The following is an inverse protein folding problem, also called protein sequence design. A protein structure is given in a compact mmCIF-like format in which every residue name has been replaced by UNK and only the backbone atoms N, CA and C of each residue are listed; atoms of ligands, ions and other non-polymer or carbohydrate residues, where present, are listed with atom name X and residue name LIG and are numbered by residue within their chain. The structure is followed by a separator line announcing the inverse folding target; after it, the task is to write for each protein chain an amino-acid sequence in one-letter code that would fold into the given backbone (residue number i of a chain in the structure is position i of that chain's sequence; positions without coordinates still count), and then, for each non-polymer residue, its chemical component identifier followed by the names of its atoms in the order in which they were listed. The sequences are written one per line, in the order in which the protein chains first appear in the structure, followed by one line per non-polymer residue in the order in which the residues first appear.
data_IF_756903440722
#
_entry.id   IF_756903440722
#
_cell.length_a   1.000
_cell.length_b   1.000
_cell.length_c   1.000
_cell.angle_alpha   90.00
_cell.angle_beta   90.00
_cell.angle_gamma   90.00
#
_symmetry.space_group_name_H-M   'P 1'
#
loop_
_entity.id
_entity.type
_entity.pdbx_description
1 polymer ?
#
# COMPACT_ATOMS: atom_id res chain seq x y z
N UNK A 1 -3.94 -0.62 -26.71
CA UNK A 1 -4.14 -1.70 -25.46
C UNK A 1 -5.62 -0.75 -25.51
N UNK A 2 -6.58 -1.18 -25.57
CA UNK A 2 -8.12 -1.46 -25.41
C UNK A 2 -8.74 -1.23 -24.11
N UNK A 3 -9.13 -0.26 -23.88
CA UNK A 3 -9.78 -0.27 -22.30
C UNK A 3 -11.35 0.77 -22.27
N UNK A 4 -12.59 0.42 -21.70
CA UNK A 4 -13.63 0.63 -21.52
C UNK A 4 -13.54 1.86 -20.34
N UNK A 5 -14.19 3.32 -20.44
CA UNK A 5 -14.02 4.19 -19.71
C UNK A 5 -13.86 5.35 -20.43
N UNK A 6 -13.09 6.68 -19.31
CA UNK A 6 -13.18 7.88 -20.29
C UNK A 6 -11.78 7.66 -21.00
N UNK A 7 -11.11 7.04 -20.46
CA UNK A 7 -9.81 6.63 -21.82
C UNK A 7 -9.67 5.17 -22.60
N UNK A 8 -10.52 5.38 -23.62
CA UNK A 8 -10.44 4.31 -24.86
C UNK A 8 -9.49 3.51 -25.16
N UNK A 9 -8.39 3.88 -24.99
CA UNK A 9 -7.38 3.60 -26.01
C UNK A 9 -5.82 4.13 -24.93
N UNK A 10 -4.48 3.27 -25.06
CA UNK A 10 -3.50 3.90 -24.53
C UNK A 10 -2.36 3.08 -25.23
N UNK A 11 -1.53 4.10 -25.65
CA UNK A 11 -0.38 3.90 -26.53
C UNK A 11 0.40 2.72 -25.84
N UNK A 12 1.04 1.60 -26.58
CA UNK A 12 1.90 1.11 -25.71
C UNK A 12 3.83 0.74 -26.57
N UNK A 13 3.42 1.68 -27.55
CA UNK A 13 4.71 1.58 -28.46
C UNK A 13 4.14 3.14 -29.23
N UNK A 14 5.14 3.63 -29.75
CA UNK A 14 5.20 5.11 -31.07
C UNK A 14 5.98 4.12 -32.16
N UNK A 15 6.58 2.94 -32.15
CA UNK A 15 7.61 3.07 -33.17
C UNK A 15 6.15 1.69 -33.83
N UNK A 16 6.43 1.19 -35.28
CA UNK A 16 5.58 0.27 -35.89
C UNK A 16 5.88 -0.93 -35.41
N UNK A 17 5.85 -1.57 -34.16
CA UNK A 17 6.16 -3.30 -33.98
C UNK A 17 5.01 -4.04 -32.75
N UNK A 18 5.42 -5.44 -33.72
CA UNK A 18 4.49 -6.61 -32.86
C UNK A 18 4.13 -6.17 -31.19
N UNK A 19 3.21 -6.45 -30.92
CA UNK A 19 2.99 -6.58 -29.59
C UNK A 19 2.59 -7.72 -29.16
N UNK A 20 3.67 -8.90 -29.08
CA UNK A 20 4.17 -9.91 -28.95
C UNK A 20 4.44 -10.15 -27.73
N UNK A 21 5.28 -11.86 -27.88
CA UNK A 21 6.03 -12.12 -26.41
C UNK A 21 7.29 -11.64 -26.24
N UNK A 22 7.51 -11.32 -27.20
CA UNK A 22 9.36 -10.24 -26.63
C UNK A 22 8.97 -8.95 -26.78
N UNK A 23 8.07 -8.25 -27.56
CA UNK A 23 7.61 -7.05 -26.75
C UNK A 23 7.27 -7.12 -24.74
N UNK A 24 6.36 -7.91 -24.95
CA UNK A 24 6.12 -7.87 -22.87
C UNK A 24 7.47 -8.46 -22.24
N UNK A 25 8.38 -9.32 -22.64
CA UNK A 25 9.58 -10.02 -22.29
C UNK A 25 10.22 -8.06 -21.99
N UNK A 26 10.69 -7.47 -23.34
CA UNK A 26 11.32 -6.10 -22.80
C UNK A 26 11.23 -5.38 -21.78
N UNK A 27 9.64 -5.05 -21.77
CA UNK A 27 8.92 -4.50 -20.95
C UNK A 27 8.98 -5.10 -19.21
N UNK A 28 8.72 -6.05 -19.11
CA UNK A 28 8.90 -6.73 -18.10
C UNK A 28 10.44 -6.69 -17.50
N UNK A 29 10.97 -6.81 -18.70
CA UNK A 29 12.65 -7.09 -18.00
C UNK A 29 12.99 -5.67 -17.61
N UNK A 30 12.68 -4.69 -18.20
CA UNK A 30 13.02 -3.23 -17.93
C UNK A 30 12.69 -2.55 -16.62
N UNK A 31 11.25 -3.15 -15.81
CA UNK A 31 10.76 -3.22 -14.40
C UNK A 31 11.57 -4.05 -14.18
N UNK A 32 12.07 -5.19 -14.06
CA UNK A 32 12.81 -6.24 -13.38
C UNK A 32 14.28 -5.57 -12.83
N UNK A 33 14.78 -4.86 -13.93
CA UNK A 33 16.18 -4.30 -14.09
C UNK A 33 15.98 -3.01 -13.14
N UNK A 34 15.24 -2.05 -13.54
CA UNK A 34 15.13 -1.18 -12.57
C UNK A 34 14.70 -1.82 -10.99
N UNK A 35 14.29 -2.89 -10.92
CA UNK A 35 14.23 -3.40 -8.96
C UNK A 35 15.11 -4.04 -8.57
N UNK A 36 16.64 -4.48 -9.61
CA UNK A 36 17.66 -4.97 -9.58
C UNK A 36 18.46 -3.89 -8.97
N UNK A 37 18.64 -2.55 -9.85
CA UNK A 37 19.10 -1.31 -9.47
C UNK A 37 18.82 -0.73 -8.00
N UNK A 38 17.46 -0.78 -7.70
CA UNK A 38 16.98 -0.26 -6.62
C UNK A 38 17.18 -1.07 -5.58
N UNK A 39 18.19 -2.04 -5.56
CA UNK A 39 18.51 -3.33 -4.84
C UNK A 39 17.22 -4.38 -4.09
N UNK A 40 16.22 -3.89 -4.79
CA UNK A 40 14.92 -4.90 -4.36
C UNK A 40 14.90 -6.25 -4.66
N UNK A 41 15.26 -6.19 -6.33
CA UNK A 41 14.76 -7.97 -6.47
C UNK A 41 16.04 -8.49 -6.30
N UNK A 42 16.92 -8.37 -5.56
CA UNK A 42 17.93 -9.21 -4.95
C UNK A 42 18.50 -8.96 -3.32
N UNK A 43 18.10 -8.82 -2.85
CA UNK A 43 17.40 -8.13 -1.18
C UNK A 43 17.81 -9.46 -0.33
N UNK A 44 19.00 -9.59 0.39
CA UNK A 44 18.63 -10.41 1.23
C UNK A 44 17.66 -10.12 2.46
N UNK A 45 17.21 -9.46 2.50
CA UNK A 45 16.08 -8.79 3.98
C UNK A 45 14.68 -8.46 2.96
N UNK A 46 14.60 -8.32 2.17
CA UNK A 46 13.34 -7.76 1.43
C UNK A 46 13.05 -8.86 -0.05
N UNK A 47 11.89 -9.18 0.46
CA UNK A 47 11.18 -10.10 -0.97
C UNK A 47 9.77 -9.67 -1.81
N UNK A 48 9.56 -8.63 -0.86
CA UNK A 48 7.65 -7.80 -1.45
C UNK A 48 8.10 -6.53 -1.32
N UNK A 49 7.93 -6.55 -2.82
CA UNK A 49 8.03 -5.35 -3.77
C UNK A 49 6.92 -5.70 -5.30
N UNK A 50 6.75 -4.15 -5.44
CA UNK A 50 6.05 -3.82 -6.40
C UNK A 50 6.81 -3.98 -7.92
N UNK A 51 6.54 -5.23 -9.04
CA UNK A 51 7.25 -5.30 -9.72
C UNK A 51 7.20 -4.52 -10.87
N UNK A 52 5.65 -4.10 -11.11
CA UNK A 52 5.05 -3.69 -12.26
C UNK A 52 4.42 -2.52 -11.63
N UNK A 53 4.23 -1.06 -11.91
CA UNK A 53 3.27 0.15 -11.66
C UNK A 53 2.76 0.46 -12.46
N UNK A 54 1.63 -0.06 -13.35
CA UNK A 54 1.14 0.95 -14.54
C UNK A 54 1.98 1.53 -15.61
N UNK A 55 1.35 2.88 -15.65
CA UNK A 55 1.95 3.79 -16.26
C UNK A 55 3.42 4.28 -16.47
N UNK A 56 3.32 3.94 -14.45
CA UNK A 56 5.31 4.34 -14.66
C UNK A 56 6.22 3.23 -14.81
N UNK A 57 5.90 1.76 -15.22
CA UNK A 57 6.58 0.55 -15.72
C UNK A 57 6.42 0.93 -17.28
N UNK A 58 5.73 1.45 -18.24
CA UNK A 58 4.88 1.55 -19.13
C UNK A 58 3.80 0.41 -19.80
N UNK A 59 3.36 0.03 -18.70
CA UNK A 59 2.72 -1.09 -18.69
C UNK A 59 1.45 -0.88 -17.97
N UNK A 60 0.29 0.22 -18.95
CA UNK A 60 -1.18 1.20 -18.59
C UNK A 60 -1.70 0.00 -18.11
N UNK A 61 -2.35 0.08 -17.06
CA UNK A 61 -3.32 -1.35 -16.68
C UNK A 61 -2.55 -2.54 -16.05
N UNK A 62 -1.43 -3.02 -15.28
CA UNK A 62 -0.98 -3.44 -15.39
C UNK A 62 -0.24 -3.71 -13.83
N UNK A 63 -0.89 -4.21 -13.25
CA UNK A 63 0.21 -4.19 -11.38
C UNK A 63 0.52 -5.35 -10.91
N UNK A 64 1.77 -5.93 -10.81
CA UNK A 64 2.72 -6.96 -10.38
C UNK A 64 3.09 -6.73 -9.30
N UNK A 65 2.98 -7.60 -8.38
CA UNK A 65 3.51 -7.63 -6.98
C UNK A 65 4.22 -8.90 -6.26
N UNK A 66 5.51 -9.23 -6.08
CA UNK A 66 6.29 -9.83 -5.90
C UNK A 66 6.30 -10.59 -4.64
N UNK A 67 5.71 -11.57 -3.95
CA UNK A 67 5.77 -12.20 -2.25
C UNK A 67 6.72 -13.38 -2.38
N UNK A 68 8.14 -12.96 -1.90
CA UNK A 68 9.16 -14.33 -2.14
C UNK A 68 9.07 -15.14 -4.01
N UNK A 69 8.56 -16.11 -4.09
CA UNK A 69 8.65 -16.74 -5.59
C UNK A 69 7.11 -16.93 -6.19
N UNK A 70 6.23 -15.84 -5.86
CA UNK A 70 5.24 -15.98 -6.01
C UNK A 70 4.75 -14.57 -6.32
N UNK A 71 4.16 -14.57 -7.70
CA UNK A 71 4.14 -12.62 -8.29
C UNK A 71 2.55 -12.87 -8.25
N UNK A 72 1.56 -11.71 -7.69
CA UNK A 72 0.42 -11.31 -7.65
C UNK A 72 0.08 -10.37 -8.71
N UNK A 73 -0.83 -10.72 -9.79
CA UNK A 73 -0.57 -9.79 -11.07
C UNK A 73 -2.38 -9.15 -10.91
N UNK A 74 -2.45 -7.99 -11.61
CA UNK A 74 -3.75 -7.51 -11.72
C UNK A 74 -3.78 -6.67 -13.04
N UNK A 75 -4.59 -7.32 -13.65
CA UNK A 75 -5.25 -6.60 -14.72
C UNK A 75 -6.47 -5.24 -14.51
N UNK A 76 -5.92 -3.91 -14.98
CA UNK A 76 -7.05 -3.21 -14.39
C UNK A 76 -7.91 -2.38 -16.30
N UNK A 77 -6.98 -3.21 -16.83
CA UNK A 77 -8.11 -2.81 -18.27
C UNK A 77 -8.17 -4.09 -19.20
N UNK A 78 -8.98 -4.41 -20.34
CA UNK A 78 -9.34 -5.18 -20.53
C UNK A 78 -8.31 -5.71 -21.53
N UNK A 79 -7.49 -5.05 -22.34
CA UNK A 79 -6.19 -5.42 -23.15
C UNK A 79 -5.02 -5.85 -22.23
N UNK A 80 -5.01 -5.81 -20.90
CA UNK A 80 -3.99 -6.61 -20.21
C UNK A 80 -4.69 -7.63 -19.49
N UNK A 81 -6.09 -7.90 -19.22
CA UNK A 81 -6.60 -9.07 -19.33
C UNK A 81 -6.62 -10.07 -20.12
N UNK A 82 -7.02 -9.48 -21.78
CA UNK A 82 -6.23 -10.80 -23.12
C UNK A 82 -4.96 -10.46 -22.87
N UNK A 83 -3.89 -9.99 -22.76
CA UNK A 83 -2.71 -10.46 -22.60
C UNK A 83 -2.08 -11.42 -21.41
N UNK A 84 -2.67 -11.35 -20.10
CA UNK A 84 -2.39 -12.40 -19.02
C UNK A 84 -1.70 -13.58 -19.33
N UNK A 85 -1.73 -14.27 -20.27
CA UNK A 85 -1.27 -15.68 -20.59
C UNK A 85 0.30 -15.20 -20.91
N UNK A 86 0.76 -14.00 -22.01
CA UNK A 86 1.63 -14.26 -23.22
C UNK A 86 2.55 -13.44 -21.91
N UNK A 87 1.87 -12.36 -20.69
CA UNK A 87 2.46 -11.55 -19.80
C UNK A 87 3.49 -12.92 -18.78
N UNK A 88 2.07 -13.62 -18.21
CA UNK A 88 2.72 -14.67 -17.33
C UNK A 88 3.76 -15.76 -17.74
N UNK A 89 4.32 -15.93 -19.04
CA UNK A 89 5.25 -16.84 -20.16
C UNK A 89 6.39 -15.53 -20.10
N UNK A 90 5.89 -14.34 -20.37
CA UNK A 90 7.20 -13.28 -20.32
C UNK A 90 7.67 -13.21 -18.93
N UNK A 91 6.60 -13.17 -17.75
CA UNK A 91 7.57 -13.00 -16.68
C UNK A 91 8.07 -13.90 -15.74
N UNK A 92 7.72 -15.35 -16.19
CA UNK A 92 8.73 -16.61 -16.07
C UNK A 92 9.53 -16.60 -16.52
N UNK A 93 10.44 -15.98 -17.99
CA UNK A 93 11.47 -15.85 -18.80
C UNK A 93 12.06 -15.40 -18.14
N UNK A 94 11.40 -13.20 -17.47
CA UNK A 94 12.43 -12.86 -17.08
C UNK A 94 12.42 -12.95 -15.42
N UNK A 95 12.58 -13.92 -14.94
CA UNK A 95 12.69 -14.26 -13.26
C UNK A 95 13.71 -15.57 -13.24
N UNK A 96 12.89 -16.48 -14.27
CA UNK A 96 13.50 -17.45 -13.87
C UNK A 96 13.27 -18.35 -13.01
N UNK A 97 14.37 -18.75 -12.31
CA UNK A 97 13.88 -19.46 -10.77
C UNK A 97 13.52 -19.03 -10.12
N UNK A 98 13.49 -17.74 -10.05
CA UNK A 98 13.38 -16.66 -8.86
C UNK A 98 11.65 -16.94 -9.02
N UNK A 99 10.79 -17.22 -9.41
CA UNK A 99 9.69 -17.12 -9.75
C UNK A 99 8.45 -18.58 -9.93
N UNK A 100 8.03 -19.37 -9.14
CA UNK A 100 7.26 -20.38 -9.01
C UNK A 100 6.09 -20.11 -9.34
N UNK A 101 5.24 -19.18 -8.51
CA UNK A 101 3.81 -19.11 -9.10
C UNK A 101 3.51 -17.57 -9.32
N UNK A 102 2.16 -17.47 -10.23
CA UNK A 102 1.79 -16.34 -10.43
C UNK A 102 0.03 -16.61 -10.65
N UNK A 103 0.05 -16.01 -9.74
CA UNK A 103 -1.74 -15.29 -9.04
C UNK A 103 -2.26 -14.93 -9.80
N UNK A 104 -2.82 -14.57 -10.84
CA UNK A 104 -4.26 -13.66 -11.43
C UNK A 104 -5.13 -13.14 -10.60
N UNK A 105 -5.38 -11.64 -10.30
CA UNK A 105 -6.11 -11.63 -9.31
C UNK A 105 -7.40 -10.55 -9.79
N UNK A 106 -8.04 -10.24 -11.04
CA UNK A 106 -8.70 -9.11 -11.36
C UNK A 106 -9.74 -9.12 -11.16
N UNK A 107 -10.54 -10.31 -10.39
CA UNK A 107 -11.98 -10.47 -10.87
C UNK A 107 -12.67 -8.47 -10.11
N UNK A 108 -12.38 -8.01 -9.26
CA UNK A 108 -12.63 -6.41 -8.84
C UNK A 108 -11.87 -5.63 -9.50
N UNK A 109 -11.09 -5.63 -10.28
CA UNK A 109 -9.86 -4.82 -10.96
C UNK A 109 -10.50 -4.50 -12.22
N UNK A 110 -10.65 -5.24 -13.09
CA UNK A 110 -11.60 -4.98 -14.29
C UNK A 110 -12.48 -4.05 -14.55
N UNK A 111 -13.37 -3.68 -15.50
CA UNK A 111 -13.84 -2.82 -15.52
C UNK A 111 -15.06 -3.40 -15.55
N UNK A 112 -16.33 -3.52 -14.85
CA UNK A 112 -17.52 -4.10 -14.64
C UNK A 112 -18.41 -4.28 -15.84
N UNK A 113 -18.66 -2.79 -16.65
CA UNK A 113 -18.80 -2.93 -18.22
C UNK A 113 -18.37 -3.57 -19.38
N UNK A 114 -17.11 -3.93 -19.09
CA UNK A 114 -16.38 -4.92 -19.60
C UNK A 114 -17.03 -6.17 -20.18
N UNK A 115 -17.93 -6.60 -19.21
CA UNK A 115 -18.76 -7.76 -18.88
C UNK A 115 -17.99 -9.57 -19.54
N UNK A 116 -16.28 -9.33 -18.85
CA UNK A 116 -15.52 -10.65 -18.98
C UNK A 116 -15.72 -11.73 -17.93
N UNK A 117 -15.53 -12.70 -18.19
CA UNK A 117 -15.72 -13.49 -17.47
C UNK A 117 -14.06 -13.62 -16.61
N UNK A 118 -14.27 -13.12 -15.09
CA UNK A 118 -13.55 -12.56 -14.19
C UNK A 118 -13.31 -13.84 -13.37
N UNK A 119 -12.30 -14.58 -13.49
CA UNK A 119 -12.03 -16.01 -12.45
C UNK A 119 -11.03 -15.62 -12.23
N UNK A 120 -10.21 -15.45 -10.78
CA UNK A 120 -9.18 -15.30 -9.74
C UNK A 120 -8.46 -16.73 -10.41
N UNK A 121 -7.47 -16.67 -10.81
CA UNK A 121 -6.74 -17.64 -11.22
C UNK A 121 -5.40 -18.36 -11.10
N UNK A 122 -4.74 -19.50 -10.88
CA UNK A 122 -3.06 -19.41 -10.71
C UNK A 122 -2.73 -19.85 -12.48
N UNK A 123 -1.62 -18.49 -13.20
CA UNK A 123 -1.73 -18.95 -14.44
C UNK A 123 -0.10 -19.58 -14.37
N UNK A 124 0.34 -19.52 -13.05
CA UNK A 124 1.59 -20.87 -13.27
C UNK A 124 1.57 -21.49 -11.81
N UNK A 125 1.90 -22.46 -11.57
CA UNK A 125 2.21 -23.55 -10.28
C UNK A 125 0.72 -23.43 -9.26
N UNK A 126 1.04 -23.02 -8.57
CA UNK A 126 -0.12 -23.37 -7.53
C UNK A 126 0.03 -22.68 -5.93
N UNK A 127 -0.39 -23.33 -4.90
CA UNK A 127 -0.40 -22.85 -3.30
C UNK A 127 0.98 -22.79 -2.88
N UNK A 128 1.63 -21.85 -3.00
CA UNK A 128 2.56 -21.54 -2.15
C UNK A 128 2.80 -21.58 -1.09
N UNK A 129 4.16 -20.89 -0.48
CA UNK A 129 4.08 -20.03 1.61
C UNK A 129 3.39 -18.33 1.12
N UNK A 130 2.22 -18.51 2.17
CA UNK A 130 1.93 -16.80 2.54
C UNK A 130 2.40 -16.21 3.63
N UNK A 131 3.81 -16.02 3.03
CA UNK A 131 4.75 -15.56 3.81
C UNK A 131 5.82 -14.79 3.20
N UNK A 132 6.22 -13.05 3.10
CA UNK A 132 7.34 -12.84 2.39
C UNK A 132 7.82 -11.75 3.84
N UNK A 133 9.30 -11.54 2.88
CA UNK A 133 10.08 -10.45 3.52
C UNK A 133 10.17 -8.76 3.68
N UNK A 134 9.83 -7.90 4.31
CA UNK A 134 10.19 -6.46 3.95
C UNK A 134 10.93 -6.18 5.50
N UNK A 135 12.58 -5.48 4.98
CA UNK A 135 13.52 -5.30 5.90
C UNK A 135 13.96 -6.28 7.33
N UNK A 136 13.62 -7.30 6.91
CA UNK A 136 13.95 -8.18 7.93
C UNK A 136 12.90 -8.55 8.69
N UNK A 137 11.52 -8.53 8.21
CA UNK A 137 10.45 -8.67 8.99
C UNK A 137 9.76 -9.76 8.40
N UNK A 138 9.26 -10.64 8.80
CA UNK A 138 8.01 -11.25 7.86
C UNK A 138 6.78 -10.97 8.56
N UNK A 139 5.85 -11.67 7.21
CA UNK A 139 4.61 -10.72 7.24
C UNK A 139 3.42 -12.32 6.47
N UNK A 140 2.77 -12.49 6.61
CA UNK A 140 1.62 -13.47 6.19
C UNK A 140 0.89 -12.12 5.33
N UNK A 141 0.89 -12.77 4.11
CA UNK A 141 0.22 -12.35 2.64
C UNK A 141 -1.19 -13.05 2.14
N UNK A 142 -1.94 -12.51 2.55
CA UNK A 142 -3.71 -13.82 1.87
C UNK A 142 -3.47 -12.83 0.53
N UNK A 143 -2.81 -13.14 -0.68
CA UNK A 143 -3.00 -12.62 -2.10
C UNK A 143 -4.29 -13.28 -2.38
N UNK A 144 -5.11 -14.25 -1.60
CA UNK A 144 -6.60 -14.92 -2.46
C UNK A 144 -7.60 -14.15 -1.95
N UNK A 145 -7.62 -13.89 -0.55
CA UNK A 145 -8.43 -13.30 0.49
C UNK A 145 -8.43 -11.69 0.55
N UNK A 146 -7.18 -11.11 0.40
CA UNK A 146 -7.21 -10.22 1.07
C UNK A 146 -7.13 -8.91 0.17
N UNK A 147 -6.98 -7.47 0.42
CA UNK A 147 -6.58 -6.53 -0.22
C UNK A 147 -6.33 -6.36 -0.92
N UNK A 148 -6.62 -5.81 -2.25
CA UNK A 148 -5.51 -5.72 -3.38
C UNK A 148 -5.07 -7.00 -3.61
N UNK A 149 -3.29 -6.60 -3.38
CA UNK A 149 -2.59 -8.04 -4.09
C UNK A 149 -2.14 -8.67 -2.77
N UNK A 150 -2.83 -8.51 -1.77
CA UNK A 150 -2.50 -9.04 -0.03
C UNK A 150 -1.79 -8.31 0.78
N UNK A 151 -0.95 -7.46 0.72
CA UNK A 151 0.29 -6.56 1.28
C UNK A 151 -0.03 -5.35 0.63
N UNK A 152 0.40 -4.77 1.60
CA UNK A 152 0.70 -3.06 0.99
C UNK A 152 2.00 -2.54 1.26
N UNK A 153 2.60 -2.45 -0.30
CA UNK A 153 3.85 -2.69 -0.28
C UNK A 153 4.34 -1.63 -0.55
N UNK A 154 3.54 -0.19 -0.86
CA UNK A 154 3.49 1.24 -0.70
C UNK A 154 4.02 1.48 0.44
N UNK A 155 3.69 1.39 1.32
CA UNK A 155 4.00 1.71 2.92
C UNK A 155 5.25 1.29 3.41
N UNK A 156 6.44 0.71 2.93
CA UNK A 156 7.54 0.39 3.04
C UNK A 156 8.78 1.19 3.84
N UNK A 157 8.38 2.35 3.20
CA UNK A 157 9.64 3.31 3.30
C UNK A 157 8.98 4.06 4.27
N UNK A 158 7.94 4.03 4.60
CA UNK A 158 7.00 5.12 5.41
C UNK A 158 7.20 4.17 6.81
N UNK A 159 6.68 3.06 7.16
CA UNK A 159 7.10 2.05 7.77
C UNK A 159 8.61 1.57 8.48
N UNK A 160 9.49 2.17 7.72
CA UNK A 160 10.76 2.33 7.92
C UNK A 160 10.88 3.38 8.58
N UNK A 161 10.71 4.58 8.12
CA UNK A 161 11.01 6.14 8.43
C UNK A 161 10.02 6.01 10.37
N UNK A 162 9.02 5.33 10.12
CA UNK A 162 7.97 5.03 11.80
C UNK A 162 8.63 3.94 12.65
N UNK A 163 9.67 3.12 12.16
CA UNK A 163 10.60 2.75 13.07
C UNK A 163 11.62 3.47 14.08
N UNK A 164 11.96 4.26 13.54
CA UNK A 164 13.16 5.56 13.89
C UNK A 164 12.02 6.39 14.66
N UNK A 165 11.28 6.58 15.15
CA UNK A 165 10.15 7.30 15.86
C UNK A 165 9.85 6.84 17.41
N UNK A 166 10.13 5.22 17.14
CA UNK A 166 9.34 4.98 17.71
C UNK A 166 9.98 4.07 19.21
N UNK A 167 10.94 4.35 19.61
CA UNK A 167 11.78 3.63 20.26
C UNK A 167 11.19 4.60 21.61
N UNK A 168 10.44 3.30 22.65
CA UNK A 168 10.21 4.88 24.05
C UNK A 168 9.25 5.06 23.87
N UNK A 169 7.96 4.94 23.41
CA UNK A 169 6.87 5.49 22.56
C UNK A 169 5.47 4.70 23.13
N UNK A 170 4.47 4.81 23.35
CA UNK A 170 3.50 4.38 22.76
C UNK A 170 2.80 4.61 21.86
N UNK A 171 3.00 3.77 20.97
CA UNK A 171 2.30 3.88 19.42
C UNK A 171 0.63 3.54 19.42
N UNK A 172 -0.26 4.39 18.49
CA UNK A 172 -1.24 3.64 17.97
C UNK A 172 -1.38 3.47 16.18
N UNK A 173 -1.77 2.41 16.30
CA UNK A 173 -1.89 2.32 14.81
C UNK A 173 -2.89 2.12 14.13
N UNK A 174 -3.91 2.72 13.58
CA UNK A 174 -5.26 2.99 13.14
C UNK A 174 -5.70 2.60 11.76
N UNK A 175 -6.36 1.80 11.72
CA UNK A 175 -6.80 1.29 10.01
C UNK A 175 -5.69 0.41 9.51
N UNK A 176 -5.43 -0.43 10.79
CA UNK A 176 -3.85 -1.27 10.83
C UNK A 176 -3.47 -2.26 9.76
N UNK A 177 -5.10 -2.89 9.48
CA UNK A 177 -4.96 -3.68 8.21
C UNK A 177 -4.49 -5.26 9.03
N UNK A 178 -3.20 -5.66 8.16
CA UNK A 178 -2.09 -6.71 8.44
C UNK A 178 -1.36 -6.37 9.67
N UNK A 179 -1.00 -4.71 9.97
CA UNK A 179 -0.09 -4.19 11.20
C UNK A 179 1.20 -4.16 10.91
N UNK A 180 1.63 -3.60 9.53
CA UNK A 180 2.45 -3.26 9.20
C UNK A 180 3.35 -2.46 9.88
N UNK A 181 2.68 -1.58 10.37
CA UNK A 181 3.54 -0.21 11.16
C UNK A 181 3.59 -0.49 12.49
N UNK A 182 2.45 -1.63 12.90
CA UNK A 182 2.70 -1.99 14.01
C UNK A 182 4.03 -3.45 14.22
N UNK A 183 4.36 -3.79 13.77
CA UNK A 183 5.20 -4.66 13.48
C UNK A 183 6.49 -4.05 13.37
N UNK A 184 6.98 -3.09 12.77
CA UNK A 184 7.90 -1.83 12.50
C UNK A 184 8.12 -1.27 13.98
N UNK A 185 7.36 -0.69 14.24
CA UNK A 185 7.34 0.18 15.85
C UNK A 185 7.20 -1.06 16.68
N UNK A 186 7.22 -2.57 16.72
CA UNK A 186 7.60 -3.03 17.61
C UNK A 186 9.29 -3.08 17.51
N UNK A 187 9.49 -3.41 16.53
CA UNK A 187 11.14 -3.90 16.08
C UNK A 187 11.99 -2.30 16.80
N UNK A 188 11.43 -1.15 16.27
CA UNK A 188 11.48 0.42 16.75
C UNK A 188 11.78 0.48 18.18
N UNK A 189 11.54 -0.58 19.13
CA UNK A 189 11.56 -0.07 20.59
C UNK A 189 10.49 0.56 21.12
N UNK A 190 9.35 0.41 20.52
CA UNK A 190 8.55 1.40 21.17
C UNK A 190 7.60 0.13 22.76
N UNK A 191 7.40 0.96 23.56
CA UNK A 191 7.13 0.88 25.08
C UNK A 191 5.58 0.04 24.61
N UNK A 192 4.76 0.36 23.98
CA UNK A 192 3.07 -0.05 23.92
C UNK A 192 2.98 0.30 22.16
N UNK A 193 2.07 -0.52 21.96
CA UNK A 193 2.13 -0.97 20.65
C UNK A 193 -0.03 -1.52 20.76
N UNK A 194 -0.39 -0.62 20.15
CA UNK A 194 -2.45 -0.86 19.61
C UNK A 194 -2.02 -0.37 18.10
N UNK A 195 -3.27 -2.03 17.76
CA UNK A 195 -3.52 -1.61 16.94
C UNK A 195 -5.21 -1.61 16.16
N UNK A 196 -5.71 -0.78 15.69
CA UNK A 196 -6.99 -0.97 15.39
C UNK A 196 -7.68 -0.76 14.23
N UNK A 197 -8.26 -1.96 13.53
CA UNK A 197 -9.08 -2.32 12.69
C UNK A 197 -10.70 -2.42 12.24
N UNK A 198 -11.10 -1.56 11.96
CA UNK A 198 -12.84 -2.58 11.78
C UNK A 198 -13.26 -3.77 11.52
N UNK A 199 -12.51 -4.95 10.51
CA UNK A 199 -11.97 -5.76 10.29
C UNK A 199 -11.58 -7.03 11.12
N UNK A 200 -12.35 -7.51 12.10
CA UNK A 200 -11.82 -8.62 12.76
C UNK A 200 -10.91 -9.58 12.07
N UNK A 201 -11.13 -9.93 11.14
CA UNK A 201 -9.64 -10.55 10.14
C UNK A 201 -8.61 -9.78 10.15
N UNK A 202 -9.13 -9.05 9.86
CA UNK A 202 -7.27 -8.01 9.91
C UNK A 202 -6.14 -8.00 11.39
N UNK A 203 -7.33 -7.90 12.36
CA UNK A 203 -6.96 -8.35 13.82
C UNK A 203 -6.36 -9.14 13.96
N UNK A 204 -7.21 -10.48 13.40
CA UNK A 204 -6.04 -12.09 13.40
C UNK A 204 -4.66 -11.93 12.30
N UNK A 205 -5.00 -11.37 11.60
CA UNK A 205 -3.60 -11.41 10.56
C UNK A 205 -2.71 -10.32 11.44
N UNK A 206 -2.85 -9.06 12.21
CA UNK A 206 -1.76 -8.40 12.73
C UNK A 206 -1.75 -9.12 14.00
N UNK A 207 -2.33 -10.27 14.53
CA UNK A 207 -1.92 -11.00 15.83
C UNK A 207 -0.99 -11.84 15.48
N UNK A 208 -1.24 -12.67 14.20
CA UNK A 208 -0.28 -13.67 13.40
C UNK A 208 0.85 -13.23 13.44
N UNK A 209 1.08 -11.74 12.47
CA UNK A 209 2.69 -11.38 11.95
C UNK A 209 3.18 -10.83 13.62
N UNK A 210 2.19 -10.04 14.41
CA UNK A 210 3.49 -9.86 15.68
C UNK A 210 3.86 -11.14 16.28
N UNK A 211 2.98 -12.35 16.68
CA UNK A 211 4.07 -13.70 16.60
C UNK A 211 4.59 -14.29 16.28
N UNK A 212 4.85 -13.81 14.88
CA UNK A 212 5.53 -14.60 14.03
C UNK A 212 6.99 -13.63 14.07
N UNK A 213 7.17 -12.20 14.80
CA UNK A 213 8.55 -11.23 14.37
C UNK A 213 8.46 -11.53 15.74
N UNK A 214 7.74 -11.64 16.79
CA UNK A 214 8.19 -10.85 18.09
C UNK A 214 7.02 -12.02 19.01
N UNK A 215 7.16 -13.44 19.19
CA UNK A 215 6.84 -14.34 20.43
C UNK A 215 6.78 -14.28 21.32
N UNK A 216 5.30 -14.23 21.73
CA UNK A 216 5.00 -13.92 23.49
C UNK A 216 5.28 -12.83 23.78
N UNK A 217 5.70 -11.40 23.07
CA UNK A 217 5.78 -10.44 23.64
C UNK A 217 4.75 -9.67 23.99
N UNK A 218 4.10 -9.24 24.78
CA UNK A 218 3.04 -8.51 25.36
C UNK A 218 2.67 -7.15 24.89
N UNK A 219 3.84 -6.66 24.73
CA UNK A 219 3.77 -4.79 24.31
C UNK A 219 2.66 -4.57 23.24
N UNK A 220 2.20 -5.89 22.73
CA UNK A 220 0.75 -5.19 21.57
C UNK A 220 0.00 -5.99 21.75
N UNK A 221 -1.46 -4.97 21.94
CA UNK A 221 -2.81 -5.68 21.17
C UNK A 221 -3.82 -4.92 20.40
N UNK A 222 -4.27 -5.56 19.61
CA UNK A 222 -5.02 -5.38 18.70
C UNK A 222 -6.59 -5.09 18.86
N UNK A 223 -7.24 -4.35 18.28
CA UNK A 223 -8.99 -3.69 19.02
C UNK A 223 -9.38 -4.02 17.23
N UNK A 224 -10.80 -5.21 17.29
CA UNK A 224 -11.36 -5.03 16.09
C UNK A 224 -12.68 -3.95 16.82
N UNK A 225 -12.49 -2.78 16.20
CA UNK A 225 -13.13 -1.31 16.27
C UNK A 225 -13.26 -0.16 15.03
N UNK A 226 -14.56 0.40 15.21
CA UNK A 226 -14.36 1.78 14.34
C UNK A 226 -13.63 2.46 15.15
N UNK A 227 -12.83 3.23 13.97
CA UNK A 227 -11.89 4.23 14.90
C UNK A 227 -12.25 5.41 15.22
N UNK A 228 -13.58 6.18 14.58
CA UNK A 228 -13.72 7.14 15.74
C UNK A 228 -14.41 7.17 16.83
N UNK A 229 -15.25 6.05 17.36
CA UNK A 229 -15.50 5.44 18.10
C UNK A 229 -13.98 5.09 19.64
N UNK A 230 -13.60 3.90 18.55
CA UNK A 230 -11.81 4.24 19.50
C UNK A 230 -11.72 5.51 19.93
N UNK A 231 -11.20 6.47 19.07
CA UNK A 231 -10.63 7.77 19.20
C UNK A 231 -11.54 8.62 20.28
N UNK A 232 -12.77 8.22 20.59
CA UNK A 232 -12.99 8.84 21.81
C UNK A 232 -13.73 8.11 23.07
N UNK A 233 -13.44 6.91 22.72
CA UNK A 233 -13.19 5.94 24.39
C UNK A 233 -11.83 5.97 24.84
N UNK A 234 -10.78 5.87 23.69
CA UNK A 234 -9.25 5.68 24.55
C UNK A 234 -9.14 6.53 25.91
N UNK A 235 -8.43 5.54 26.73
CA UNK A 235 -7.60 6.31 28.01
C UNK A 235 -6.78 6.45 27.80
N UNK A 236 -5.56 6.07 27.03
CA UNK A 236 -4.35 5.63 26.69
C UNK A 236 -4.30 6.79 26.33
N UNK A 237 -2.74 7.52 26.46
CA UNK A 237 -2.24 8.43 26.03
C UNK A 237 -1.43 8.05 25.14
N UNK A 238 -1.31 8.18 23.60
CA UNK A 238 -0.75 7.52 22.85
C UNK A 238 0.48 8.79 21.91
N UNK A 239 1.39 8.87 22.13
CA UNK A 239 2.43 9.70 21.52
C UNK A 239 3.02 9.80 20.78
N UNK A 240 2.97 8.66 19.79
CA UNK A 240 3.07 8.52 17.89
C UNK A 240 1.92 7.60 17.29
N UNK A 241 1.01 8.17 16.71
CA UNK A 241 0.09 7.59 16.48
C UNK A 241 -0.29 8.11 14.71
N UNK A 242 -0.61 6.46 14.07
CA UNK A 242 -0.87 6.69 12.82
C UNK A 242 -2.21 6.42 12.63
N UNK A 243 -2.15 7.05 11.34
CA UNK A 243 -3.94 7.48 10.88
C UNK A 243 -3.82 7.12 8.99
N UNK A 244 -4.07 6.13 8.44
CA UNK A 244 -3.78 5.51 7.51
C UNK A 244 -4.89 4.93 6.99
N UNK A 245 -6.18 6.13 6.74
CA UNK A 245 -7.24 5.69 6.29
C UNK A 245 -7.71 5.05 5.03
N UNK A 246 -8.62 4.23 4.30
CA UNK A 246 -8.98 3.65 2.96
C UNK A 246 -9.07 5.31 2.55
N UNK A 247 -9.08 5.21 1.11
CA UNK A 247 -10.02 6.41 0.74
C UNK A 247 -11.45 7.06 0.53
N UNK A 248 -11.27 8.23 1.07
CA UNK A 248 -12.79 8.75 1.14
C UNK A 248 -13.19 8.80 0.23
N UNK A 249 -12.53 9.19 -0.85
CA UNK A 249 -12.59 9.61 -2.15
C UNK A 249 -12.37 8.97 -3.28
N UNK A 250 -13.03 8.07 -3.89
CA UNK A 250 -12.64 7.21 -4.73
C UNK A 250 -13.07 8.52 -6.53
N UNK A 251 -13.69 9.30 -6.21
CA UNK A 251 -14.28 10.22 -7.61
C UNK A 251 -14.55 11.43 -7.02
N UNK A 252 -14.25 12.63 -7.84
CA UNK A 252 -14.13 14.02 -7.92
C UNK A 252 -15.42 14.57 -7.26
N UNK A 253 -16.34 13.91 -7.02
CA UNK A 253 -17.54 14.48 -6.37
C UNK A 253 -17.78 14.36 -5.41
N UNK A 254 -17.07 13.40 -4.37
CA UNK A 254 -17.00 12.84 -3.20
C UNK A 254 -15.67 14.11 -2.26
N UNK A 255 -14.84 15.05 -3.21
CA UNK A 255 -13.69 15.58 -2.77
C UNK A 255 -13.85 16.50 -1.35
N UNK A 256 -15.32 16.90 -1.52
CA UNK A 256 -15.56 17.85 -0.04
C UNK A 256 -15.66 16.95 0.82
N UNK A 257 -16.49 16.01 0.88
CA UNK A 257 -16.52 15.21 2.43
C UNK A 257 -15.52 14.59 2.29
N UNK A 258 -14.49 13.88 1.38
CA UNK A 258 -13.36 13.27 1.58
C UNK A 258 -12.41 14.12 2.70
N UNK A 259 -12.28 15.58 2.12
CA UNK A 259 -11.55 16.64 3.00
C UNK A 259 -12.45 16.64 4.40
N UNK A 260 -13.63 16.74 4.14
CA UNK A 260 -13.92 16.67 6.06
C UNK A 260 -13.73 15.62 6.98
N UNK A 261 -13.99 14.54 6.21
CA UNK A 261 -13.63 13.32 6.92
C UNK A 261 -12.20 13.20 7.24
N UNK A 262 -11.09 13.61 6.47
CA UNK A 262 -9.50 14.04 6.94
C UNK A 262 -9.60 14.66 8.03
N UNK A 263 -10.43 16.33 8.29
CA UNK A 263 -10.35 16.75 9.04
C UNK A 263 -10.49 16.90 10.54
N UNK A 264 -11.62 15.60 10.22
CA UNK A 264 -12.68 15.01 11.33
C UNK A 264 -11.93 14.17 11.84
N UNK A 265 -10.77 13.51 11.03
CA UNK A 265 -10.13 12.26 11.90
C UNK A 265 -8.95 12.57 12.56
N UNK A 266 -8.34 13.63 11.58
CA UNK A 266 -6.96 13.78 12.50
C UNK A 266 -7.08 15.07 13.36
N UNK A 267 -8.02 16.06 13.33
CA UNK A 267 -8.52 16.92 14.78
C UNK A 267 -8.73 15.82 16.05
N UNK A 268 -9.35 15.10 16.34
CA UNK A 268 -10.52 14.37 16.88
C UNK A 268 -8.43 13.53 17.69
N UNK A 269 -7.70 12.83 16.74
CA UNK A 269 -6.44 12.39 17.04
C UNK A 269 -5.79 13.50 17.65
N UNK A 270 -5.66 14.68 16.87
CA UNK A 270 -4.95 15.52 17.87
C UNK A 270 -5.11 16.30 19.40
N UNK A 271 -6.59 16.72 19.20
CA UNK A 271 -7.05 17.06 20.63
C UNK A 271 -6.57 15.52 21.78
N UNK A 272 -6.36 14.37 21.72
CA UNK A 272 -5.80 13.45 22.59
C UNK A 272 -4.88 13.00 22.45
N UNK A 273 -4.02 13.62 21.86
CA UNK A 273 -2.64 13.25 22.01
C UNK A 273 -1.85 14.30 22.38
N UNK A 274 -0.61 13.88 23.84
CA UNK A 274 -0.05 14.57 24.72
C UNK A 274 0.81 15.86 23.58
N UNK A 275 1.27 16.74 24.13
CA UNK A 275 2.26 17.60 23.57
C UNK A 275 3.37 17.12 23.56
N UNK A 276 3.82 17.22 22.41
CA UNK A 276 5.37 16.77 21.57
C UNK A 276 5.05 15.16 21.27
N UNK A 277 3.83 14.75 20.81
CA UNK A 277 3.57 13.69 20.19
C UNK A 277 3.67 13.94 18.79
N UNK A 278 3.94 12.58 17.64
CA UNK A 278 4.38 12.60 16.16
C UNK A 278 2.65 12.08 15.62
N UNK A 279 2.64 12.33 14.64
CA UNK A 279 1.69 11.88 13.74
C UNK A 279 1.80 11.97 12.20
N UNK A 280 1.91 10.67 12.21
CA UNK A 280 1.99 10.09 10.73
C UNK A 280 0.51 10.02 9.97
N UNK A 281 0.45 10.64 8.86
CA UNK A 281 -0.90 10.48 8.48
C UNK A 281 -1.07 10.51 7.12
N UNK A 282 -1.79 9.66 6.68
CA UNK A 282 -2.05 9.42 5.10
C UNK A 282 -3.13 9.88 4.07
N UNK A 283 -2.86 9.87 2.96
CA UNK A 283 -3.97 9.99 1.91
C UNK A 283 -4.11 8.85 0.62
N UNK A 284 -4.41 7.78 0.56
CA UNK A 284 -4.39 7.16 -0.76
C UNK A 284 -5.44 7.41 -2.27
N UNK A 285 -6.07 8.75 -1.10
CA UNK A 285 -7.30 9.17 -2.08
C UNK A 285 -6.60 9.87 -3.23
N UNK A 286 -6.79 9.19 -5.04
CA UNK A 286 -6.38 9.60 -6.31
C UNK A 286 -6.83 11.21 -6.76
N UNK A 287 -8.56 11.51 -6.11
CA UNK A 287 -9.04 12.49 -6.33
C UNK A 287 -8.92 13.65 -4.84
N UNK A 288 -7.74 13.58 -4.04
CA UNK A 288 -7.49 14.45 -3.30
C UNK A 288 -5.60 14.75 -3.58
N UNK A 289 -5.25 16.11 -3.97
CA UNK A 289 -3.95 16.43 -3.96
C UNK A 289 -3.06 16.72 -2.70
N UNK A 290 -1.76 16.79 -3.04
CA UNK A 290 -0.74 17.71 -2.01
C UNK A 290 -1.48 18.42 -1.37
N UNK A 291 -1.54 19.69 -1.63
CA UNK A 291 -2.24 20.71 -0.96
C UNK A 291 -3.44 21.02 -0.51
N UNK A 292 -4.56 19.85 -1.75
CA UNK A 292 -6.10 19.92 -0.41
C UNK A 292 -5.82 18.75 0.91
N UNK A 293 -4.73 17.50 0.80
CA UNK A 293 -4.59 17.16 1.99
C UNK A 293 -3.75 17.78 3.07
N UNK A 294 -2.77 18.71 2.79
CA UNK A 294 -2.34 19.72 3.63
C UNK A 294 -3.23 20.65 4.20
N UNK A 295 -4.21 21.19 3.62
CA UNK A 295 -5.19 21.80 4.04
C UNK A 295 -6.06 21.72 5.16
N UNK A 296 -6.30 19.92 5.01
CA UNK A 296 -7.33 19.23 5.48
C UNK A 296 -6.58 19.14 6.71
N UNK A 297 -5.16 18.75 6.80
CA UNK A 297 -4.32 18.90 8.28
C UNK A 297 -4.39 19.99 9.09
N UNK A 298 -4.20 21.16 8.56
CA UNK A 298 -4.01 22.50 8.76
C UNK A 298 -5.52 22.74 9.57
N UNK A 299 -6.39 22.82 8.71
CA UNK A 299 -7.93 22.69 9.35
C UNK A 299 -8.17 21.71 10.22
N UNK A 300 -7.78 20.86 10.68
CA UNK A 300 -7.61 19.70 11.45
C UNK A 300 -6.66 20.38 13.14
N UNK A 301 -5.73 20.78 12.63
CA UNK A 301 -5.24 21.59 13.70
C UNK A 301 -5.23 22.68 14.52
N UNK A 302 -6.03 23.91 13.52
CA UNK A 302 -7.05 24.81 13.70
C UNK A 302 -8.34 24.12 14.65
N UNK A 303 -8.88 23.08 14.34
CA UNK A 303 -10.15 22.36 14.98
C UNK A 303 -10.02 21.57 16.89
N UNK A 304 -8.66 21.27 16.76
CA UNK A 304 -7.94 20.54 17.86
C UNK A 304 -7.20 21.66 18.43
N UNK A 305 -7.23 23.52 18.34
CA UNK A 305 -6.54 24.31 19.16
C UNK A 305 -4.56 23.92 19.05
N UNK A 306 -4.45 22.99 18.20
CA UNK A 306 -3.00 22.53 18.27
C UNK A 306 -2.14 23.12 17.28
N UNK A 307 -0.83 23.52 17.89
CA UNK A 307 0.00 23.52 16.94
C UNK A 307 0.43 22.97 16.26
N UNK A 308 0.82 22.73 14.94
CA UNK A 308 1.63 21.71 14.36
C UNK A 308 3.00 22.00 13.39
N UNK A 309 3.69 20.95 13.26
CA UNK A 309 4.93 21.26 12.83
C UNK A 309 5.30 20.17 11.29
N UNK A 310 5.14 20.53 10.35
CA UNK A 310 5.54 19.18 9.16
C UNK A 310 7.21 19.02 9.72
N UNK A 311 7.05 17.26 10.06
CA UNK A 311 8.42 16.85 10.01
C UNK A 311 8.77 16.26 8.73
N UNK A 312 8.10 15.69 8.19
CA UNK A 312 8.43 14.98 6.91
C UNK A 312 6.98 15.05 5.83
N UNK A 313 6.95 15.24 4.06
CA UNK A 313 6.31 14.80 3.34
C UNK A 313 6.35 13.76 2.74
N UNK A 314 5.52 12.50 2.83
CA UNK A 314 5.84 11.05 2.48
C UNK A 314 4.80 10.60 1.28
N UNK A 315 5.28 10.23 0.57
CA UNK A 315 4.69 9.41 -0.57
C UNK A 315 4.91 8.24 -0.92
N UNK A 316 4.79 7.56 -2.20
CA UNK A 316 4.95 5.90 -2.73
C UNK A 316 6.13 5.82 -2.47
N UNK A 317 7.39 4.75 -2.40
CA UNK A 317 8.23 4.05 -2.46
C UNK A 317 8.94 4.20 -3.46
N UNK A 318 9.78 4.17 -4.47
CA UNK A 318 10.53 3.94 -5.57
C UNK A 318 9.94 2.59 -6.47
N UNK A 319 9.40 1.72 -5.80
CA UNK A 319 9.18 0.69 -6.97
C UNK A 319 7.73 0.75 -7.29
N UNK A 320 7.15 2.22 -6.74
CA UNK A 320 6.05 2.45 -7.32
C UNK A 320 6.28 3.98 -8.49
N UNK A 321 6.98 3.77 -9.19
CA UNK A 321 7.77 4.94 -10.33
C UNK A 321 6.15 5.81 -10.79
N UNK A 322 6.73 6.93 -11.32
CA UNK A 322 5.81 7.95 -11.77
C UNK A 322 6.03 8.38 -13.00
N UNK A 323 5.82 7.92 -13.85
CA UNK A 323 6.53 8.05 -15.12
C UNK A 323 5.50 9.62 -15.14
N UNK A 324 7.00 10.79 -15.75
CA UNK A 324 6.99 11.95 -15.57
C UNK A 324 5.97 12.32 -16.82
N UNK A 325 5.04 12.00 -17.46
CA UNK A 325 4.53 12.14 -18.66
C UNK A 325 3.05 11.72 -18.27
N UNK A 326 2.91 11.33 -16.68
CA UNK A 326 1.74 10.94 -16.33
C UNK A 326 1.67 11.18 -15.01
N UNK A 327 1.52 12.42 -14.35
CA UNK A 327 1.43 12.72 -13.01
C UNK A 327 0.62 12.11 -12.78
N UNK A 328 -1.04 11.66 -13.00
CA UNK A 328 -1.63 11.27 -12.31
C UNK A 328 -1.33 9.34 -11.17
N UNK A 329 0.32 9.09 -11.81
CA UNK A 329 0.32 8.02 -10.93
C UNK A 329 0.76 8.33 -9.66
N UNK A 330 0.56 9.78 -9.17
CA UNK A 330 0.97 9.84 -7.74
C UNK A 330 0.07 9.49 -7.19
N UNK A 331 -0.29 9.27 -5.78
CA UNK A 331 -1.28 8.77 -5.57
C UNK A 331 -1.37 8.59 -3.89
N UNK A 332 -0.26 8.55 -3.15
CA UNK A 332 0.26 8.32 -2.26
C UNK A 332 0.83 9.74 -1.39
N UNK A 333 0.00 10.33 -0.44
CA UNK A 333 0.20 11.07 -0.01
C UNK A 333 0.09 10.97 1.58
N UNK A 334 1.53 11.73 2.64
CA UNK A 334 1.46 11.58 3.56
C UNK A 334 2.00 12.87 4.26
N UNK A 335 1.77 12.96 5.76
CA UNK A 335 2.57 14.05 6.34
C UNK A 335 3.19 13.42 8.06
N UNK A 336 4.12 13.47 8.48
CA UNK A 336 4.96 13.42 9.67
C UNK A 336 4.42 14.78 10.39
N UNK A 337 4.27 14.90 10.91
CA UNK A 337 3.45 16.16 12.11
C UNK A 337 4.12 16.14 13.84
N UNK A 338 5.22 17.08 14.09
CA UNK A 338 5.24 17.33 15.69
C UNK A 338 3.53 18.16 15.93
N UNK A 339 3.34 17.62 16.73
CA UNK A 339 1.87 18.22 17.80
C UNK A 339 2.27 18.72 18.85
N UNK A 340 1.95 19.84 19.11
CA UNK A 340 2.67 21.25 20.20
C UNK A 340 1.10 21.21 20.98
#
# INVERSE_FOLDING_TARGET
HYQIGSIMVRILSFTDRPIDRTFWHERLKAAYDMRLALHLANSDTTNAYRLVHGEGDNLPGLIIDIYRNTAVMQAHSPGMHYARHLLAEALKEVMGDKLDNIYYKSETTLPYKAALEQENEYLLGGVGEDTATENGLTFHVDWLRGQKTGFFVDQRENRALLERYSRGRKVLNMFCYTGGFSVYSMRGGANLVHSVDSSAKAVELVNKNIELNFPGDSRHQAFAADAFRFLDEMTTEYDLVVLDPPAFAKHRDALKQALRGYTKLNAKAMEKMPKGSILFTFSCSQAVNKDQFRTAIFSAAMQAGRHIRILHQLHQPADHPINIYHPEGEYLKGLVVYVE
#
